data_IF_858515268588
#
_entry.id   IF_858515268588
#
_cell.length_a   1.000
_cell.length_b   1.000
_cell.length_c   1.000
_cell.angle_alpha   90.00
_cell.angle_beta   90.00
_cell.angle_gamma   90.00
#
_symmetry.space_group_name_H-M   'P 1'
#
loop_
_entity.id
_entity.type
_entity.pdbx_description
1 polymer ?
#
# COMPACT_ATOMS: atom_id res chain seq x y z
N UNK A 1 -11.61 -29.48 -46.26
CA UNK A 1 -10.09 -29.20 -45.50
C UNK A 1 -10.04 -28.42 -44.46
N UNK A 2 -10.91 -27.76 -43.94
CA UNK A 2 -11.50 -26.29 -43.38
C UNK A 2 -11.70 -26.56 -41.87
N UNK A 3 -12.86 -27.70 -42.25
CA UNK A 3 -13.45 -28.81 -41.35
C UNK A 3 -12.85 -29.20 -39.98
N UNK A 4 -11.59 -29.81 -40.83
CA UNK A 4 -10.49 -30.48 -39.77
C UNK A 4 -9.71 -29.87 -38.96
N UNK A 5 -9.50 -28.86 -39.65
CA UNK A 5 -8.72 -27.83 -38.35
C UNK A 5 -9.80 -26.94 -37.17
N UNK A 6 -10.63 -26.86 -38.13
CA UNK A 6 -11.65 -26.14 -36.64
C UNK A 6 -12.00 -27.10 -35.62
N UNK A 7 -12.21 -28.68 -35.78
CA UNK A 7 -12.42 -29.38 -35.19
C UNK A 7 -11.13 -30.03 -34.18
N UNK A 8 -10.23 -29.89 -34.93
CA UNK A 8 -9.07 -29.64 -34.14
C UNK A 8 -8.88 -28.54 -33.03
N UNK A 9 -8.68 -27.40 -33.50
CA UNK A 9 -8.95 -25.86 -32.89
C UNK A 9 -9.57 -26.17 -31.51
N UNK A 10 -11.24 -27.00 -31.95
CA UNK A 10 -12.29 -26.70 -31.01
C UNK A 10 -11.64 -27.53 -29.85
N UNK A 11 -11.29 -28.58 -29.93
CA UNK A 11 -10.83 -30.11 -28.87
C UNK A 11 -9.46 -29.38 -27.87
N UNK A 12 -8.52 -28.85 -28.76
CA UNK A 12 -7.26 -27.92 -27.80
C UNK A 12 -7.83 -26.45 -27.65
N UNK A 13 -8.67 -26.38 -27.61
CA UNK A 13 -9.05 -24.63 -26.79
C UNK A 13 -8.99 -25.10 -25.44
N UNK A 14 -8.24 -24.37 -24.90
CA UNK A 14 -8.11 -24.44 -23.34
C UNK A 14 -9.51 -24.05 -23.16
N UNK A 15 -10.18 -25.11 -21.99
CA UNK A 15 -10.91 -25.18 -21.35
C UNK A 15 -11.58 -23.44 -20.51
N UNK A 16 -12.10 -23.03 -20.48
CA UNK A 16 -12.52 -21.62 -19.56
C UNK A 16 -12.29 -21.99 -18.33
N UNK A 17 -11.89 -22.80 -17.64
CA UNK A 17 -11.41 -23.57 -16.44
C UNK A 17 -9.73 -23.30 -16.37
N UNK A 18 -9.10 -24.16 -17.21
CA UNK A 18 -7.41 -23.78 -17.66
C UNK A 18 -7.35 -22.33 -18.26
N UNK A 19 -8.19 -21.62 -18.96
CA UNK A 19 -7.77 -20.26 -18.84
C UNK A 19 -8.07 -19.13 -17.70
N UNK A 20 -8.93 -20.02 -16.96
CA UNK A 20 -8.84 -18.57 -15.47
C UNK A 20 -8.02 -19.61 -14.75
N UNK A 21 -7.52 -20.68 -14.16
CA UNK A 21 -6.13 -21.33 -13.90
C UNK A 21 -4.58 -20.36 -14.13
N UNK A 22 -5.32 -20.25 -15.27
CA UNK A 22 -3.87 -19.63 -15.94
C UNK A 22 -4.00 -17.89 -15.52
N UNK A 23 -5.06 -17.26 -15.95
CA UNK A 23 -5.38 -15.64 -15.22
C UNK A 23 -5.20 -15.54 -13.95
N UNK A 24 -5.15 -16.89 -12.93
CA UNK A 24 -5.65 -16.58 -12.03
C UNK A 24 -4.10 -16.05 -10.95
N UNK A 25 -2.63 -16.54 -11.65
CA UNK A 25 -1.32 -15.48 -10.84
C UNK A 25 -1.10 -14.22 -11.09
N UNK A 26 -1.85 -14.12 -12.48
CA UNK A 26 -1.71 -12.54 -13.26
C UNK A 26 -2.68 -11.62 -12.60
N UNK A 27 -4.23 -11.83 -12.53
CA UNK A 27 -4.81 -11.51 -11.54
C UNK A 27 -4.90 -11.16 -10.12
N UNK A 28 -3.81 -11.80 -9.36
CA UNK A 28 -3.34 -11.62 -8.16
C UNK A 28 -2.04 -10.85 -8.26
N UNK A 29 -1.90 -11.01 -8.87
CA UNK A 29 -0.10 -9.67 -9.03
C UNK A 29 -0.85 -8.87 -9.39
N UNK A 30 -1.86 -8.43 -10.66
CA UNK A 30 -2.52 -7.04 -10.31
C UNK A 30 -3.19 -6.48 -9.61
N UNK A 31 -3.88 -7.11 -8.78
CA UNK A 31 -4.23 -6.98 -7.17
C UNK A 31 -3.06 -6.40 -6.13
N UNK A 32 -2.36 -7.51 -6.30
CA UNK A 32 -0.85 -6.42 -5.14
C UNK A 32 -0.53 -5.17 -5.36
N UNK A 33 -0.51 -5.02 -6.72
CA UNK A 33 -0.04 -3.91 -7.52
C UNK A 33 -0.89 -3.03 -6.87
N UNK A 34 -2.24 -3.03 -7.35
CA UNK A 34 -3.09 -1.97 -6.67
C UNK A 34 -3.24 -1.26 -5.51
N UNK A 35 -3.04 -2.64 -4.62
CA UNK A 35 -2.93 -2.49 -3.09
C UNK A 35 -1.74 -1.88 -2.73
N UNK A 36 -0.55 -1.96 -3.40
CA UNK A 36 0.44 -1.22 -2.88
C UNK A 36 0.55 0.31 -3.24
N UNK A 37 -0.39 0.68 -4.83
CA UNK A 37 -0.72 2.33 -4.67
C UNK A 37 -1.39 2.93 -3.97
N UNK A 38 -2.57 2.39 -3.51
CA UNK A 38 -3.06 2.63 -2.42
C UNK A 38 -2.74 2.96 -1.27
N UNK A 39 -1.65 1.76 -0.92
CA UNK A 39 -0.67 2.35 0.65
C UNK A 39 0.24 3.03 0.50
N UNK A 40 0.91 3.64 -1.20
CA UNK A 40 2.03 5.11 -1.39
C UNK A 40 1.03 5.84 -1.33
N UNK A 41 -0.56 6.09 -2.03
CA UNK A 41 -1.02 7.07 -1.90
C UNK A 41 -1.82 7.57 -0.63
N UNK A 42 -1.74 6.78 0.49
CA UNK A 42 -2.25 6.52 1.55
C UNK A 42 -1.51 6.94 2.60
N UNK A 43 -0.10 6.97 2.64
CA UNK A 43 1.27 7.43 3.58
C UNK A 43 1.45 8.79 2.72
N UNK A 44 1.38 9.15 1.19
CA UNK A 44 1.10 10.65 0.89
C UNK A 44 0.39 11.76 1.57
N UNK A 45 -1.07 10.91 1.20
CA UNK A 45 -2.35 11.80 1.82
C UNK A 45 -1.86 12.28 3.67
N UNK A 46 -1.47 11.10 4.12
CA UNK A 46 -1.00 11.16 5.94
C UNK A 46 0.02 12.41 6.12
N UNK A 47 1.09 12.40 5.46
CA UNK A 47 2.08 13.23 5.32
C UNK A 47 1.27 14.80 4.98
N UNK A 48 1.10 14.94 3.76
CA UNK A 48 0.13 16.33 4.01
C UNK A 48 -0.45 16.74 4.98
N UNK A 49 -1.78 15.76 4.97
CA UNK A 49 -2.48 16.19 6.68
C UNK A 49 -1.54 16.92 7.62
N UNK A 50 -0.16 16.14 7.92
CA UNK A 50 0.14 15.91 9.19
C UNK A 50 0.59 17.64 9.16
N UNK A 51 1.47 17.76 7.59
CA UNK A 51 2.07 19.22 7.40
C UNK A 51 0.95 20.13 7.33
N UNK A 52 -0.59 20.03 6.76
CA UNK A 52 -1.35 21.19 7.25
C UNK A 52 -1.51 21.79 8.23
N UNK A 53 -1.89 20.33 9.23
CA UNK A 53 -2.10 20.26 10.74
C UNK A 53 -0.96 21.30 11.61
N UNK A 54 0.07 20.84 11.18
CA UNK A 54 1.00 21.93 11.29
C UNK A 54 0.65 23.39 11.20
N UNK A 55 0.82 23.86 9.92
CA UNK A 55 0.37 24.85 9.65
C UNK A 55 -0.52 25.68 9.92
N UNK A 56 -1.29 25.20 10.11
CA UNK A 56 -2.79 24.86 10.79
C UNK A 56 -2.58 25.79 12.61
N UNK A 57 -1.50 24.91 12.85
CA UNK A 57 -0.71 25.16 14.42
C UNK A 57 -0.49 26.35 14.70
N UNK A 58 0.34 26.58 13.68
CA UNK A 58 1.58 27.67 13.65
C UNK A 58 0.75 28.86 13.56
N UNK A 59 -0.09 29.28 12.56
CA UNK A 59 -0.84 30.16 12.46
C UNK A 59 -1.73 29.93 13.23
N UNK A 60 -2.21 29.28 14.17
CA UNK A 60 -3.37 29.91 15.26
C UNK A 60 -2.63 30.43 16.62
N UNK A 61 -1.21 29.60 16.53
CA UNK A 61 -0.55 29.51 18.38
C UNK A 61 0.50 30.32 18.27
N UNK A 62 1.12 30.51 16.81
CA UNK A 62 2.61 31.13 17.01
C UNK A 62 3.17 29.81 16.88
N UNK A 63 4.72 30.21 16.63
CA UNK A 63 6.07 29.27 16.12
C UNK A 63 6.40 28.93 17.45
N UNK A 64 6.38 29.48 18.53
CA UNK A 64 6.90 28.89 19.82
C UNK A 64 6.15 28.11 20.91
N UNK A 65 4.77 28.06 20.57
CA UNK A 65 3.84 26.97 21.28
C UNK A 65 3.95 25.61 20.99
N UNK A 66 4.02 25.57 19.39
CA UNK A 66 4.45 24.58 18.39
C UNK A 66 5.40 23.67 18.60
N UNK A 67 6.82 24.25 18.19
CA UNK A 67 8.24 23.78 19.07
C UNK A 67 8.07 22.80 20.03
N UNK A 68 7.44 23.05 21.06
CA UNK A 68 7.25 22.81 22.70
C UNK A 68 6.79 21.55 22.27
N UNK A 69 5.54 21.86 22.03
CA UNK A 69 4.46 20.58 22.14
C UNK A 69 5.16 19.46 21.29
N UNK A 70 6.30 19.53 20.10
CA UNK A 70 6.78 18.31 19.57
C UNK A 70 7.58 17.86 20.36
N UNK A 71 8.15 18.11 21.86
CA UNK A 71 9.10 18.02 22.42
C UNK A 71 8.63 16.72 23.51
N UNK A 72 7.19 17.12 23.70
CA UNK A 72 6.74 16.36 24.71
C UNK A 72 5.59 15.04 23.66
N UNK A 73 6.02 13.78 24.12
CA UNK A 73 5.19 12.73 23.19
C UNK A 73 4.10 12.60 23.06
N UNK A 74 3.64 13.02 22.77
CA UNK A 74 1.68 13.38 23.23
C UNK A 74 1.41 11.61 23.22
N UNK A 75 0.71 11.39 24.28
CA UNK A 75 0.51 9.54 24.16
C UNK A 75 -1.16 9.52 23.87
N UNK A 76 -1.17 10.31 22.79
CA UNK A 76 -1.93 10.05 21.59
C UNK A 76 -2.32 10.16 20.18
N UNK A 77 -1.51 10.71 20.00
CA UNK A 77 -0.79 10.62 18.15
C UNK A 77 -1.29 9.36 17.68
N UNK A 78 -1.51 8.92 16.55
CA UNK A 78 -1.45 7.92 15.82
C UNK A 78 0.71 7.91 15.35
N UNK A 79 1.16 6.56 16.43
CA UNK A 79 2.71 6.15 16.28
C UNK A 79 2.26 6.02 14.63
N UNK A 80 3.05 6.55 13.85
CA UNK A 80 3.32 6.00 12.94
C UNK A 80 4.23 4.72 13.24
N UNK A 81 3.58 3.79 12.72
CA UNK A 81 4.61 1.99 13.14
C UNK A 81 5.62 2.74 12.19
N UNK A 82 6.91 3.75 12.01
CA UNK A 82 7.82 3.40 11.04
C UNK A 82 8.43 2.57 11.69
N UNK A 83 8.37 1.10 10.89
CA UNK A 83 9.42 0.56 11.11
C UNK A 83 9.78 -0.49 12.48
N UNK A 84 10.02 -1.95 11.99
CA UNK A 84 10.28 -2.78 12.89
C UNK A 84 11.30 -2.52 13.71
N UNK A 85 11.63 -2.40 14.99
CA UNK A 85 12.54 -2.14 15.35
C UNK A 85 13.61 -3.54 15.40
N UNK A 86 14.82 -3.62 14.74
CA UNK A 86 15.57 -4.08 14.99
C UNK A 86 16.57 -4.09 16.59
N UNK A 87 15.58 -5.00 17.47
CA UNK A 87 16.33 -4.94 18.59
C UNK A 87 17.54 -5.86 18.44
N UNK A 88 18.68 -5.50 18.63
CA UNK A 88 20.00 -5.63 18.86
C UNK A 88 19.47 -6.71 20.11
N UNK A 89 20.22 -7.89 19.36
CA UNK A 89 19.89 -9.37 20.67
C UNK A 89 21.59 -9.19 21.22
N UNK A 90 21.32 -8.43 22.74
CA UNK A 90 22.70 -8.39 23.76
C UNK A 90 22.93 -9.96 23.98
N UNK A 91 23.59 -10.66 23.60
CA UNK A 91 24.09 -12.15 23.65
C UNK A 91 25.07 -11.77 24.74
N UNK A 92 24.59 -11.99 25.90
CA UNK A 92 25.55 -12.79 27.39
C UNK A 92 26.53 -13.66 26.96
#
# INVERSE_FOLDING_TARGET
MLRWIASWAARYAPTVEQQAQKAMPELRMALYQAEQRILDAQVQAEYYRSRLAFCESVLKNGIEQVSDLRRDPHPGAPTLKLGPTLTTAKSA
#
